data_IF_130030875036
#
_entry.id   IF_130030875036
#
_cell.length_a   1.000
_cell.length_b   1.000
_cell.length_c   1.000
_cell.angle_alpha   90.00
_cell.angle_beta   90.00
_cell.angle_gamma   90.00
#
_symmetry.space_group_name_H-M   'P 1'
#
loop_
_entity.id
_entity.type
_entity.pdbx_description
1 polymer ?
#
# COMPACT_ATOMS: atom_id res chain seq x y z
N UNK A 1 13.68 11.73 -27.53
CA UNK A 1 13.24 11.48 -25.65
C UNK A 1 13.85 9.66 -25.58
N UNK A 2 14.66 9.33 -24.93
CA UNK A 2 15.34 8.52 -24.77
C UNK A 2 14.53 7.63 -24.16
N UNK A 3 13.95 6.08 -24.67
CA UNK A 3 13.15 5.27 -24.25
C UNK A 3 13.82 4.70 -22.90
N UNK A 4 13.10 4.51 -22.07
CA UNK A 4 13.46 3.96 -21.05
C UNK A 4 13.19 2.50 -20.87
N UNK A 5 14.29 1.71 -20.76
CA UNK A 5 13.58 0.35 -20.36
C UNK A 5 12.68 0.15 -19.21
N UNK A 6 11.73 -0.86 -19.36
CA UNK A 6 11.02 -0.88 -18.00
C UNK A 6 11.73 -1.37 -16.95
N UNK A 7 13.14 -1.54 -16.82
CA UNK A 7 13.57 -1.90 -15.63
C UNK A 7 14.39 -0.73 -15.14
N UNK A 8 14.82 0.34 -15.68
CA UNK A 8 15.09 1.26 -15.44
C UNK A 8 14.14 2.18 -15.05
N UNK A 9 13.53 2.44 -15.87
CA UNK A 9 12.04 3.37 -15.36
C UNK A 9 11.86 2.77 -13.62
N UNK A 10 11.45 1.74 -13.64
CA UNK A 10 10.93 1.27 -12.43
C UNK A 10 12.16 1.40 -11.47
N UNK A 11 13.71 1.31 -11.28
CA UNK A 11 14.63 1.52 -10.72
C UNK A 11 14.49 3.37 -10.40
N UNK A 12 14.16 3.85 -10.89
CA UNK A 12 14.06 5.57 -10.95
C UNK A 12 12.75 5.41 -9.74
N UNK A 13 11.78 4.90 -10.26
CA UNK A 13 10.55 5.20 -9.83
C UNK A 13 11.04 5.14 -7.81
N UNK A 14 11.70 3.73 -7.97
CA UNK A 14 11.75 3.32 -6.05
C UNK A 14 12.98 4.28 -6.03
N UNK A 15 14.18 4.61 -6.54
CA UNK A 15 14.89 5.51 -5.81
C UNK A 15 14.19 6.86 -5.59
N UNK A 16 13.08 7.57 -6.38
CA UNK A 16 12.34 8.57 -5.80
C UNK A 16 11.31 8.39 -4.51
N UNK A 17 10.65 7.03 -4.36
CA UNK A 17 10.54 7.13 -3.36
C UNK A 17 10.37 6.95 -1.89
N UNK A 18 12.09 6.14 -1.67
CA UNK A 18 13.15 6.08 -0.57
C UNK A 18 13.23 7.50 -0.54
N UNK A 19 13.79 8.36 -1.49
CA UNK A 19 14.42 9.89 -1.73
C UNK A 19 13.87 10.96 -1.07
N UNK A 20 12.21 10.48 -1.51
CA UNK A 20 11.49 11.49 -0.69
C UNK A 20 10.23 11.28 0.13
N UNK A 21 10.79 10.12 1.13
CA UNK A 21 10.16 9.36 2.46
C UNK A 21 8.54 9.04 2.01
N UNK A 22 8.44 8.26 0.55
CA UNK A 22 6.98 7.61 0.75
C UNK A 22 6.69 6.24 0.82
N UNK A 23 7.89 5.38 0.22
CA UNK A 23 7.97 3.94 0.43
C UNK A 23 9.72 3.97 1.19
N UNK A 24 9.57 2.79 1.91
CA UNK A 24 11.16 2.18 2.46
C UNK A 24 10.88 0.62 2.34
N UNK A 25 12.03 0.00 2.49
CA UNK A 25 11.72 -1.33 2.61
C UNK A 25 11.95 -1.29 4.00
N UNK A 26 10.81 -2.09 4.82
CA UNK A 26 10.60 -3.02 5.95
C UNK A 26 12.15 -3.40 6.52
N UNK A 27 12.83 -2.86 7.49
CA UNK A 27 13.76 -3.38 7.92
C UNK A 27 15.09 -3.31 7.46
N UNK A 28 15.56 -2.38 6.70
CA UNK A 28 16.44 -1.90 6.01
C UNK A 28 17.84 -1.95 6.25
N UNK A 29 17.56 -1.69 7.34
CA UNK A 29 19.09 -1.31 8.70
C UNK A 29 19.22 -2.96 8.92
N UNK A 30 18.48 -3.68 8.60
CA UNK A 30 18.67 -5.27 9.22
C UNK A 30 18.53 -6.14 8.24
N UNK A 31 18.51 -5.97 6.84
CA UNK A 31 18.97 -6.41 5.92
C UNK A 31 17.76 -6.33 5.11
N UNK A 32 16.64 -5.60 5.27
CA UNK A 32 15.32 -5.70 4.77
C UNK A 32 14.77 -7.60 4.63
N UNK A 33 13.08 -7.62 4.92
CA UNK A 33 12.09 -8.23 4.79
C UNK A 33 11.32 -8.22 3.43
N UNK A 34 11.95 -8.76 2.14
CA UNK A 34 11.52 -8.93 1.03
C UNK A 34 10.21 -9.25 1.12
N UNK A 35 8.98 -8.31 0.55
CA UNK A 35 7.76 -8.44 0.47
C UNK A 35 7.06 -7.27 1.46
N UNK A 36 7.72 -6.76 2.41
CA UNK A 36 7.07 -5.89 3.22
C UNK A 36 8.23 -4.57 3.40
N UNK A 37 7.15 -3.61 3.48
CA UNK A 37 7.19 -2.05 3.45
C UNK A 37 6.65 -1.05 4.14
N UNK A 38 7.31 -0.26 4.48
CA UNK A 38 7.51 1.18 5.44
C UNK A 38 6.66 2.23 4.78
N UNK A 39 5.04 2.65 5.17
CA UNK A 39 5.12 4.22 4.50
C UNK A 39 5.86 5.17 5.36
N UNK A 40 6.31 6.37 4.64
CA UNK A 40 7.67 7.20 5.02
C UNK A 40 6.59 8.57 5.34
N UNK A 41 7.23 9.67 5.97
CA UNK A 41 6.16 11.31 6.11
C UNK A 41 5.57 11.29 5.06
N UNK A 42 5.49 11.35 3.74
CA UNK A 42 4.76 11.75 2.73
C UNK A 42 4.29 10.49 1.93
N UNK A 43 4.41 9.52 2.31
CA UNK A 43 3.36 7.97 2.24
C UNK A 43 2.02 7.87 2.95
N UNK A 44 2.51 7.75 4.12
CA UNK A 44 1.57 8.12 4.89
C UNK A 44 0.14 8.59 4.35
N UNK A 45 0.31 10.23 4.65
CA UNK A 45 -1.11 10.76 4.30
C UNK A 45 -1.67 10.40 2.65
N UNK A 46 -0.48 10.52 1.38
CA UNK A 46 -1.10 9.86 0.35
C UNK A 46 -1.53 8.84 0.47
N UNK A 47 -1.35 7.66 1.47
CA UNK A 47 -2.15 6.45 1.58
C UNK A 47 -3.70 5.99 1.50
N UNK A 48 -3.54 7.31 2.92
CA UNK A 48 -4.82 7.81 3.53
C UNK A 48 -5.74 8.62 2.58
N UNK A 49 -5.20 9.54 1.94
CA UNK A 49 -5.79 10.36 0.73
C UNK A 49 -6.41 9.05 -0.43
N UNK A 50 -6.14 8.16 -0.56
CA UNK A 50 -6.56 6.87 -1.48
C UNK A 50 -7.69 6.33 -0.82
N UNK A 51 -7.14 5.79 0.28
CA UNK A 51 -8.05 4.97 0.77
C UNK A 51 -9.54 5.62 1.39
N UNK A 52 -9.14 6.92 1.45
CA UNK A 52 -10.49 7.64 2.22
C UNK A 52 -11.35 8.43 0.72
N UNK A 53 -10.55 8.75 -0.59
CA UNK A 53 -11.16 8.77 -1.70
C UNK A 53 -12.28 7.33 -2.35
N UNK A 54 -11.62 6.40 -1.75
CA UNK A 54 -12.05 5.05 -2.05
C UNK A 54 -12.98 4.58 -1.44
N UNK A 55 -13.15 4.94 -0.52
CA UNK A 55 -13.89 4.53 0.38
C UNK A 55 -15.57 5.75 0.76
N UNK A 56 -15.55 6.92 0.45
CA UNK A 56 -15.76 7.88 0.06
C UNK A 56 -16.86 7.48 -1.35
N UNK A 57 -16.42 7.17 -2.22
CA UNK A 57 -17.02 6.47 -3.65
C UNK A 57 -17.85 5.42 -3.22
N UNK A 58 -17.16 4.41 -2.76
CA UNK A 58 -17.83 3.13 -2.77
C UNK A 58 -18.34 2.91 -1.54
N UNK A 59 -18.46 3.35 -0.71
CA UNK A 59 -19.58 3.42 0.53
C UNK A 59 -20.40 4.13 1.08
N UNK A 60 -20.22 5.71 0.65
CA UNK A 60 -20.82 6.63 1.35
C UNK A 60 -21.44 7.07 0.12
N UNK A 61 -21.29 7.79 -1.19
CA UNK A 61 -21.76 7.62 -2.04
C UNK A 61 -22.90 6.95 -2.69
N UNK A 62 -22.90 5.36 -2.60
CA UNK A 62 -23.59 3.88 -3.06
C UNK A 62 -24.65 3.89 -2.04
N UNK A 63 -25.86 3.77 -2.61
CA UNK A 63 -27.08 3.32 -1.30
C UNK A 63 -26.79 1.26 -1.65
N UNK A 64 -25.51 0.84 -1.83
CA UNK A 64 -25.77 -0.88 -1.76
C UNK A 64 -24.60 -0.98 -1.63
N UNK A 65 -23.91 -0.79 -0.81
CA UNK A 65 -22.68 -0.80 -0.01
C UNK A 65 -22.47 -0.64 1.63
N UNK A 66 -21.91 -1.45 2.07
CA UNK A 66 -21.90 -1.58 3.48
C UNK A 66 -20.39 -1.39 4.19
N UNK A 67 -20.14 -0.64 4.80
CA UNK A 67 -18.90 -0.63 5.95
C UNK A 67 -18.45 -1.58 6.66
N UNK A 68 -17.67 -2.43 6.57
CA UNK A 68 -17.39 -3.51 7.67
C UNK A 68 -15.93 -3.05 8.20
N UNK A 69 -15.50 -3.44 9.16
CA UNK A 69 -14.15 -3.60 9.30
C UNK A 69 -13.75 -4.76 10.59
N UNK A 70 -12.87 -5.59 10.19
CA UNK A 70 -12.62 -7.08 10.98
C UNK A 70 -11.78 -7.10 11.67
N UNK A 71 -10.92 -8.14 12.48
CA UNK A 71 -10.56 -8.65 13.04
C UNK A 71 -8.96 -9.35 12.14
N UNK A 72 -8.15 -8.98 12.00
CA UNK A 72 -6.97 -9.62 11.38
C UNK A 72 -6.90 -11.11 11.81
N UNK A 73 -6.90 -11.16 13.11
CA UNK A 73 -6.87 -12.72 13.59
C UNK A 73 -8.26 -13.41 13.57
N UNK A 74 -8.80 -14.57 12.96
CA UNK A 74 -10.03 -14.84 12.70
C UNK A 74 -9.71 -16.39 12.85
N UNK A 75 -10.92 -17.37 13.36
CA UNK A 75 -10.74 -18.77 13.95
C UNK A 75 -10.53 -19.62 12.79
N UNK A 76 -9.45 -20.40 12.63
CA UNK A 76 -9.28 -21.26 11.83
C UNK A 76 -10.01 -22.14 10.66
N UNK A 77 -11.34 -22.17 11.26
CA UNK A 77 -12.44 -23.26 11.02
C UNK A 77 -13.35 -21.94 9.78
N UNK A 78 -12.77 -20.61 9.71
CA UNK A 78 -13.12 -20.09 8.61
C UNK A 78 -12.29 -19.95 7.21
N UNK A 79 -11.13 -20.39 7.38
CA UNK A 79 -10.36 -20.20 6.74
C UNK A 79 -10.44 -21.85 5.95
N UNK A 80 -10.76 -22.99 6.61
CA UNK A 80 -11.13 -24.04 5.65
C UNK A 80 -12.60 -24.26 4.98
N UNK A 81 -13.49 -23.31 5.21
CA UNK A 81 -14.47 -23.23 4.52
C UNK A 81 -14.41 -22.09 3.54
N UNK A 82 -13.38 -21.37 3.49
CA UNK A 82 -13.43 -20.56 2.46
C UNK A 82 -12.61 -20.21 1.10
#
# INVERSE_FOLDING_TARGET
>A
MQELSTADFMAKLVALCKRRGIIFQSSDIYGGINGFWDYGPNGVPLRRAVEQAWWKYMVEDRDNVEGLDSTIICHPEVWRAS
#
